data_IF_487747966256
#
_entry.id   IF_487747966256
#
_cell.length_a   1.000
_cell.length_b   1.000
_cell.length_c   1.000
_cell.angle_alpha   90.00
_cell.angle_beta   90.00
_cell.angle_gamma   90.00
#
_symmetry.space_group_name_H-M   'P 1'
#
loop_
_entity.id
_entity.type
_entity.pdbx_description
1 polymer ?
#
# COMPACT_ATOMS: atom_id res chain seq x y z
N UNK A 1 51.18 17.10 12.70
CA UNK A 1 50.77 16.57 12.35
C UNK A 1 49.86 17.93 12.03
N UNK A 2 49.37 18.45 10.82
CA UNK A 2 48.28 19.65 10.97
C UNK A 2 47.55 19.66 9.63
N UNK A 3 47.23 18.19 9.02
CA UNK A 3 46.91 18.07 7.68
C UNK A 3 45.20 18.01 7.40
N UNK A 4 45.03 17.93 8.28
CA UNK A 4 43.07 17.77 8.27
C UNK A 4 42.60 19.35 8.45
N UNK A 5 42.83 19.97 8.44
CA UNK A 5 42.55 21.48 8.62
C UNK A 5 42.35 21.99 7.14
N UNK A 6 43.28 22.01 6.69
CA UNK A 6 43.96 22.48 5.02
C UNK A 6 42.98 21.67 4.13
N UNK A 7 42.86 19.75 4.08
CA UNK A 7 42.34 19.39 3.61
C UNK A 7 40.73 19.44 3.49
N UNK A 8 40.18 19.69 4.70
CA UNK A 8 38.70 19.99 4.51
C UNK A 8 38.03 21.50 4.08
N UNK A 9 39.39 22.13 4.48
CA UNK A 9 38.63 23.84 4.01
C UNK A 9 39.05 23.69 2.36
N UNK A 10 40.21 22.88 1.62
CA UNK A 10 40.04 23.16 0.13
C UNK A 10 39.11 21.84 0.12
N UNK A 11 38.19 21.01 0.46
CA UNK A 11 37.33 20.35 0.39
C UNK A 11 35.45 20.89 0.06
N UNK A 12 35.47 21.68 1.43
CA UNK A 12 34.19 22.58 1.08
C UNK A 12 34.21 23.54 0.08
N UNK A 13 35.32 24.31 0.08
CA UNK A 13 36.13 24.98 -1.15
C UNK A 13 35.31 24.95 -2.36
N UNK A 14 36.48 23.44 -2.66
CA UNK A 14 35.92 23.06 -3.94
C UNK A 14 34.54 22.77 -4.18
N UNK A 15 33.75 22.27 -3.10
CA UNK A 15 31.71 21.63 -2.99
C UNK A 15 31.12 23.21 -3.34
N UNK A 16 31.96 24.21 -2.53
CA UNK A 16 30.82 25.04 -3.11
C UNK A 16 31.30 25.96 -4.66
N UNK A 17 32.24 26.29 -5.20
CA UNK A 17 32.75 26.06 -5.89
C UNK A 17 31.60 25.60 -7.13
N UNK A 18 32.08 23.93 -7.31
CA UNK A 18 31.10 23.10 -7.92
C UNK A 18 29.43 23.40 -7.96
N UNK A 19 28.79 23.48 -7.04
CA UNK A 19 27.67 24.36 -6.90
C UNK A 19 27.49 25.34 -7.54
N UNK A 20 28.53 26.20 -7.39
CA UNK A 20 27.90 27.84 -8.16
C UNK A 20 28.28 27.54 -9.56
N UNK A 21 29.11 26.67 -10.08
CA UNK A 21 29.17 26.04 -11.23
C UNK A 21 27.78 25.14 -11.91
N UNK A 22 27.58 24.51 -11.34
CA UNK A 22 26.20 23.20 -11.77
C UNK A 22 24.75 24.32 -11.76
N UNK A 23 24.79 25.40 -10.55
CA UNK A 23 22.97 25.52 -10.56
C UNK A 23 23.27 27.17 -10.19
N UNK A 24 24.15 28.26 -10.88
CA UNK A 24 24.11 29.46 -10.32
C UNK A 24 24.56 30.43 -11.31
N UNK A 25 25.84 29.28 -12.14
CA UNK A 25 25.90 30.31 -13.34
C UNK A 25 26.24 29.94 -14.89
N UNK A 26 25.38 30.38 -15.92
CA UNK A 26 25.35 29.72 -17.20
C UNK A 26 26.64 29.60 -18.01
N UNK A 27 26.05 29.01 -18.72
CA UNK A 27 28.08 28.55 -19.97
C UNK A 27 28.83 29.74 -19.92
N UNK A 28 27.89 30.87 -20.60
CA UNK A 28 28.45 32.42 -21.13
C UNK A 28 29.20 32.88 -19.54
N UNK A 29 28.99 33.10 -18.39
CA UNK A 29 29.36 33.56 -17.55
C UNK A 29 30.40 33.28 -16.95
N UNK A 30 30.72 31.96 -17.22
CA UNK A 30 32.45 31.49 -17.06
C UNK A 30 33.43 31.19 -17.62
N UNK A 31 33.19 32.13 -18.86
CA UNK A 31 34.50 32.39 -19.84
C UNK A 31 34.86 34.19 -19.04
N UNK A 32 34.18 34.35 -18.30
CA UNK A 32 35.04 35.56 -17.55
C UNK A 32 36.11 35.56 -16.49
N UNK A 33 37.14 35.33 -17.10
CA UNK A 33 38.28 35.09 -15.94
C UNK A 33 38.88 36.24 -14.85
N UNK A 34 37.99 36.92 -14.68
CA UNK A 34 38.18 37.76 -13.60
C UNK A 34 37.62 37.35 -12.23
N UNK A 35 36.70 36.39 -12.37
CA UNK A 35 36.25 35.80 -11.12
C UNK A 35 35.65 34.18 -11.29
N UNK A 36 36.10 33.72 -12.87
CA UNK A 36 35.74 31.94 -12.83
C UNK A 36 37.35 31.67 -13.07
N UNK A 37 37.49 30.26 -12.36
CA UNK A 37 38.61 30.13 -12.78
C UNK A 37 38.88 29.74 -14.06
N UNK A 38 40.31 29.71 -14.79
CA UNK A 38 40.42 28.73 -15.88
C UNK A 38 40.27 27.00 -16.15
N UNK A 39 40.65 26.52 -14.99
CA UNK A 39 41.17 25.44 -14.89
C UNK A 39 40.58 24.84 -13.63
N UNK A 40 39.20 23.49 -13.81
CA UNK A 40 38.86 22.77 -12.02
C UNK A 40 39.49 21.41 -12.60
N UNK A 41 40.49 21.23 -11.21
CA UNK A 41 40.38 19.71 -11.05
C UNK A 41 39.91 19.05 -10.34
N UNK A 42 38.86 18.32 -10.31
CA UNK A 42 37.97 17.04 -10.07
C UNK A 42 39.10 16.12 -9.68
N UNK A 43 39.69 15.77 -8.75
CA UNK A 43 40.26 14.42 -7.54
C UNK A 43 39.07 13.78 -7.39
N UNK A 44 38.46 12.82 -8.55
CA UNK A 44 38.10 12.18 -8.27
C UNK A 44 38.84 10.54 -8.20
N UNK A 45 39.20 10.25 -7.39
CA UNK A 45 39.50 8.51 -7.15
C UNK A 45 38.23 7.73 -7.37
N UNK A 46 38.61 7.48 -8.53
CA UNK A 46 37.81 5.66 -9.52
C UNK A 46 37.03 4.90 -8.28
N UNK A 47 37.73 4.49 -7.09
CA UNK A 47 37.62 3.84 -6.13
C UNK A 47 36.45 4.19 -5.07
N UNK A 48 36.29 5.15 -5.18
CA UNK A 48 35.58 6.27 -3.99
C UNK A 48 34.39 6.49 -5.18
N UNK A 49 34.36 6.61 -6.29
CA UNK A 49 32.94 6.65 -7.13
C UNK A 49 32.11 5.24 -7.13
N UNK A 50 33.67 4.02 -7.47
CA UNK A 50 32.62 2.88 -6.94
C UNK A 50 31.79 2.39 -5.34
N UNK A 51 32.81 2.84 -4.90
CA UNK A 51 32.29 2.60 -3.25
C UNK A 51 30.78 3.48 -3.29
N UNK A 52 31.26 4.78 -3.54
CA UNK A 52 29.18 5.43 -3.44
C UNK A 52 28.35 4.86 -4.30
N UNK A 53 28.50 4.47 -5.29
CA UNK A 53 27.35 3.99 -6.30
C UNK A 53 27.15 2.47 -5.86
N UNK A 54 27.94 1.74 -5.14
CA UNK A 54 27.44 0.44 -4.63
C UNK A 54 26.74 0.25 -3.68
N UNK A 55 26.69 1.66 -2.32
CA UNK A 55 25.94 1.90 -1.62
C UNK A 55 24.34 2.75 -1.96
N UNK A 56 24.61 3.47 -2.90
CA UNK A 56 23.43 3.67 -3.30
C UNK A 56 22.67 2.86 -3.84
N UNK A 57 22.99 2.00 -4.58
CA UNK A 57 22.37 0.87 -5.11
C UNK A 57 22.04 -0.08 -3.71
N UNK A 58 23.01 -0.45 -3.08
CA UNK A 58 22.25 -1.31 -2.13
C UNK A 58 21.23 -0.32 -0.76
N UNK A 59 21.31 0.84 -0.56
CA UNK A 59 20.20 1.64 -0.55
C UNK A 59 18.75 1.46 -1.05
N UNK A 60 18.99 1.67 -2.32
CA UNK A 60 17.63 1.90 -3.23
C UNK A 60 17.31 0.07 -3.29
N UNK A 61 18.11 -1.15 -2.96
CA UNK A 61 17.69 -2.50 -2.74
C UNK A 61 16.39 -2.31 -1.45
N UNK A 62 17.19 -1.80 -0.65
CA UNK A 62 16.50 -1.79 0.65
C UNK A 62 15.11 -1.35 0.81
N UNK A 63 15.35 -0.08 0.16
CA UNK A 63 14.01 0.26 0.09
C UNK A 63 12.93 -0.31 -0.96
N UNK A 64 13.12 -1.00 -1.91
CA UNK A 64 12.17 -2.13 -2.76
C UNK A 64 12.17 -2.94 -1.81
N UNK A 65 12.65 -3.32 -1.32
CA UNK A 65 12.40 -5.07 -0.16
C UNK A 65 11.53 -4.18 0.77
N UNK A 66 11.42 -2.82 1.39
CA UNK A 66 10.49 -2.41 2.23
C UNK A 66 9.21 -2.46 1.25
N UNK A 67 9.27 -1.43 0.23
CA UNK A 67 8.31 -1.20 -0.42
C UNK A 67 7.05 -2.61 -0.77
N UNK A 68 7.66 -3.84 -1.19
CA UNK A 68 7.63 -4.82 -1.32
C UNK A 68 6.37 -5.41 -0.09
N UNK A 69 7.66 -5.55 0.93
CA UNK A 69 6.90 -6.04 2.46
C UNK A 69 5.64 -4.80 2.57
N UNK A 70 5.46 -3.86 2.32
CA UNK A 70 4.12 -3.28 2.67
C UNK A 70 3.37 -4.01 1.69
N UNK A 71 3.49 -3.63 0.55
CA UNK A 71 2.41 -4.18 -0.45
C UNK A 71 1.98 -5.45 -0.22
N UNK A 72 2.86 -6.41 0.23
CA UNK A 72 2.32 -7.30 0.83
C UNK A 72 1.20 -7.81 2.15
N UNK A 73 1.92 -7.19 2.63
CA UNK A 73 1.01 -6.93 4.03
C UNK A 73 -0.13 -5.79 4.16
N UNK A 74 -0.60 -5.10 3.18
CA UNK A 74 -1.57 -4.40 2.70
C UNK A 74 -2.44 -5.23 1.90
N UNK A 75 -1.84 -6.18 0.94
CA UNK A 75 -3.05 -6.93 0.41
C UNK A 75 -3.56 -8.00 1.22
N UNK A 76 -2.74 -8.70 2.20
CA UNK A 76 -2.82 -9.69 3.31
C UNK A 76 -4.17 -9.34 4.19
N UNK A 77 -4.59 -7.69 4.58
CA UNK A 77 -5.12 -6.88 5.11
C UNK A 77 -6.35 -7.01 4.67
N UNK A 78 -6.90 -6.82 2.97
CA UNK A 78 -7.57 -6.30 2.14
C UNK A 78 -7.96 -7.73 2.20
N UNK A 79 -7.44 -8.91 1.92
CA UNK A 79 -8.06 -10.02 2.33
C UNK A 79 -8.53 -10.27 3.44
N UNK A 80 -8.29 -10.67 4.34
CA UNK A 80 -8.75 -10.39 6.01
C UNK A 80 -10.06 -9.57 6.01
N UNK A 81 -10.61 -8.51 5.36
CA UNK A 81 -11.37 -8.33 5.81
C UNK A 81 -12.35 -8.30 4.78
N UNK A 82 -11.96 -8.78 3.75
CA UNK A 82 -12.68 -9.39 2.77
C UNK A 82 -14.03 -10.56 3.04
N UNK A 83 -12.44 -11.59 3.67
CA UNK A 83 -13.27 -12.57 4.37
C UNK A 83 -14.13 -12.23 5.45
N UNK A 84 -13.73 -11.40 6.50
CA UNK A 84 -14.65 -11.09 7.55
C UNK A 84 -16.43 -10.57 7.11
N UNK A 85 -15.84 -9.50 5.98
CA UNK A 85 -16.94 -9.40 5.69
C UNK A 85 -17.79 -10.16 4.88
N UNK A 86 -17.58 -11.47 4.27
CA UNK A 86 -17.91 -12.37 3.40
C UNK A 86 -18.82 -13.66 4.68
N UNK A 87 -17.95 -14.03 5.54
CA UNK A 87 -18.80 -14.43 6.65
C UNK A 87 -20.07 -13.71 7.79
N UNK A 88 -19.91 -12.66 7.34
CA UNK A 88 -20.68 -11.78 7.99
C UNK A 88 -22.13 -12.15 7.26
N UNK A 89 -22.05 -11.62 6.28
CA UNK A 89 -23.06 -12.00 5.08
C UNK A 89 -23.53 -13.50 4.74
N UNK A 90 -22.86 -14.37 4.87
CA UNK A 90 -23.15 -15.79 4.76
C UNK A 90 -23.52 -16.40 6.73
N UNK A 91 -23.33 -15.65 7.61
CA UNK A 91 -23.96 -15.74 8.91
C UNK A 91 -25.78 -15.31 8.90
N UNK A 92 -25.67 -14.25 7.81
CA UNK A 92 -26.74 -13.55 7.61
C UNK A 92 -27.91 -14.35 6.99
N UNK A 93 -27.49 -15.22 5.78
CA UNK A 93 -27.66 -16.02 5.00
C UNK A 93 -28.47 -17.49 5.89
N UNK A 94 -27.72 -17.77 6.60
CA UNK A 94 -28.27 -18.72 7.34
C UNK A 94 -29.53 -18.63 8.44
N UNK A 95 -29.08 -17.25 9.12
CA UNK A 95 -30.42 -16.65 9.77
C UNK A 95 -31.66 -17.21 9.57
N UNK A 96 -31.87 -16.05 8.06
CA UNK A 96 -32.68 -15.89 7.04
C UNK A 96 -33.17 -17.37 6.58
N UNK A 97 -32.32 -18.52 6.37
CA UNK A 97 -32.88 -19.65 6.18
C UNK A 97 -33.50 -20.47 6.89
N UNK A 98 -32.86 -20.45 8.22
CA UNK A 98 -33.40 -20.91 9.58
C UNK A 98 -34.85 -20.56 9.85
N UNK A 99 -35.03 -18.94 9.34
CA UNK A 99 -36.88 -18.38 9.96
C UNK A 99 -37.33 -18.88 8.84
N UNK A 100 -37.23 -18.70 7.68
CA UNK A 100 -38.09 -19.68 6.38
C UNK A 100 -38.46 -21.02 6.63
N UNK A 101 -37.50 -21.92 7.00
CA UNK A 101 -37.72 -22.57 7.62
C UNK A 101 -38.57 -23.31 8.58
N UNK A 102 -38.40 -22.23 9.52
CA UNK A 102 -39.79 -22.35 10.75
C UNK A 102 -41.12 -21.86 10.28
N UNK A 103 -41.19 -20.25 9.47
CA UNK A 103 -42.42 -19.82 8.75
C UNK A 103 -43.00 -21.01 7.80
N UNK A 104 -42.41 -21.92 7.08
CA UNK A 104 -42.56 -23.15 6.02
C UNK A 104 -43.32 -23.68 7.23
N UNK A 105 -42.89 -24.55 8.18
CA UNK A 105 -43.44 -25.50 9.00
C UNK A 105 -44.60 -24.85 9.37
N UNK A 106 -44.82 -23.48 10.05
CA UNK A 106 -46.00 -23.30 10.84
C UNK A 106 -47.32 -22.61 9.21
N UNK A 107 -46.94 -22.44 8.20
CA UNK A 107 -47.77 -22.26 7.12
C UNK A 107 -48.44 -24.10 7.25
N UNK A 108 -47.55 -24.65 7.07
CA UNK A 108 -47.68 -25.95 6.58
C UNK A 108 -48.94 -26.67 7.76
N UNK A 109 -48.51 -25.98 9.02
CA UNK A 109 -49.76 -26.92 10.08
C UNK A 109 -50.63 -25.94 9.88
N UNK A 110 -50.82 -24.68 9.76
CA UNK A 110 -51.94 -24.20 9.78
C UNK A 110 -53.28 -24.55 8.56
N UNK A 111 -52.01 -25.12 7.36
CA UNK A 111 -52.98 -25.23 5.95
C UNK A 111 -53.58 -26.76 6.40
N UNK A 112 -52.87 -27.59 7.11
CA UNK A 112 -53.72 -29.03 7.67
C UNK A 112 -54.77 -28.55 8.69
N UNK A 113 -54.74 -27.92 9.81
CA UNK A 113 -56.00 -26.95 10.38
C UNK A 113 -56.97 -27.07 9.35
N UNK A 114 -56.62 -25.66 8.79
CA UNK A 114 -57.26 -24.70 7.75
C UNK A 114 -58.56 -26.26 7.13
N UNK A 115 -57.43 -27.83 6.25
CA UNK A 115 -58.19 -28.31 5.83
C UNK A 115 -59.59 -29.16 6.67
N UNK A 116 -59.04 -29.66 7.72
CA UNK A 116 -59.48 -30.52 9.27
C UNK A 116 -60.94 -29.55 9.21
N UNK A 117 -60.88 -28.26 9.39
CA UNK A 117 -62.01 -27.19 9.71
C UNK A 117 -63.47 -26.98 8.62
N UNK A 118 -62.71 -27.29 7.24
CA UNK A 118 -63.63 -27.54 6.12
C UNK A 118 -64.10 -28.83 5.82
N UNK A 119 -63.58 -29.84 6.17
CA UNK A 119 -63.91 -31.43 6.05
C UNK A 119 -65.04 -31.44 7.00
N UNK A 120 -64.79 -30.94 8.65
CA UNK A 120 -66.05 -31.25 9.70
C UNK A 120 -67.20 -30.28 9.07
N UNK A 121 -67.12 -29.01 8.53
CA UNK A 121 -67.77 -28.43 7.69
C UNK A 121 -68.80 -29.07 7.44
N UNK A 122 -68.31 -29.55 5.92
CA UNK A 122 -68.83 -30.17 4.93
C UNK A 122 -69.68 -31.29 5.42
N UNK A 123 -69.21 -32.12 6.57
CA UNK A 123 -69.99 -33.01 7.04
C UNK A 123 -71.05 -32.80 7.76
N UNK A 124 -70.86 -31.42 8.55
CA UNK A 124 -71.93 -30.75 9.57
C UNK A 124 -72.82 -30.67 8.24
N UNK A 125 -73.18 -30.26 6.72
CA UNK A 125 -73.75 -29.66 6.46
C UNK A 125 -74.79 -30.77 5.43
N UNK A 126 -73.69 -31.99 5.04
CA UNK A 126 -74.78 -33.00 5.16
C UNK A 126 -75.49 -34.16 5.78
N UNK A 127 -75.74 -33.80 7.00
CA UNK A 127 -76.01 -34.67 8.28
C UNK A 127 -77.04 -34.32 8.80
N UNK A 128 -77.37 -32.71 8.47
CA UNK A 128 -78.70 -31.40 9.08
C UNK A 128 -79.40 -31.48 7.85
#
# INVERSE_FOLDING_TARGET
MHEGRQEVWLREKAGIIAEIEVYWLFPWERFNQNWFPDLIFYEASTDLVEQREAELIKEEEKKLKREEKDKKKEKKLKNEELKKGKEKYVQKIDRMTNEITTLKKEIGEMAALLKNVLQQQAIAVATG
#
